data_IF_597331210839
#
_entry.id   IF_597331210839
#
_cell.length_a   1.000
_cell.length_b   1.000
_cell.length_c   1.000
_cell.angle_alpha   90.00
_cell.angle_beta   90.00
_cell.angle_gamma   90.00
#
_symmetry.space_group_name_H-M   'P 1'
#
loop_
_entity.id
_entity.type
_entity.pdbx_description
1 polymer ?
#
# COMPACT_ATOMS: atom_id res chain seq x y z
N UNK A 1 -14.94 22.20 -14.07
CA UNK A 1 -15.70 20.84 -13.18
C UNK A 1 -15.02 20.72 -11.88
N UNK A 2 -15.81 20.94 -11.01
CA UNK A 2 -15.16 20.77 -9.40
C UNK A 2 -14.54 19.22 -9.16
N UNK A 3 -13.05 19.42 -8.34
CA UNK A 3 -12.82 18.29 -8.18
C UNK A 3 -12.99 17.47 -6.63
N UNK A 4 -14.14 18.01 -6.12
CA UNK A 4 -14.13 17.98 -4.43
C UNK A 4 -13.70 16.09 -3.92
N UNK A 5 -14.17 15.35 -4.74
CA UNK A 5 -13.74 14.05 -4.02
C UNK A 5 -12.42 13.93 -4.08
N UNK A 6 -11.15 14.43 -4.95
CA UNK A 6 -10.33 14.70 -4.85
C UNK A 6 -9.69 15.65 -3.64
N UNK A 7 -9.88 16.45 -3.30
CA UNK A 7 -9.69 17.26 -2.43
C UNK A 7 -9.84 16.48 -1.05
N UNK A 8 -11.29 15.47 -0.77
CA UNK A 8 -11.49 14.63 0.16
C UNK A 8 -10.37 13.63 0.54
N UNK A 9 -9.88 13.06 -0.54
CA UNK A 9 -8.91 12.12 -0.71
C UNK A 9 -7.46 12.54 -0.03
N UNK A 10 -7.18 13.81 -0.47
CA UNK A 10 -6.54 14.54 0.11
C UNK A 10 -6.26 15.11 1.60
N UNK A 11 -7.58 15.32 1.72
CA UNK A 11 -7.71 15.56 3.39
C UNK A 11 -7.64 13.94 4.06
N UNK A 12 -8.15 13.29 3.75
CA UNK A 12 -7.68 11.84 4.27
C UNK A 12 -6.03 11.53 3.93
N UNK A 13 -5.55 11.80 3.52
CA UNK A 13 -4.10 11.04 3.65
C UNK A 13 -3.33 12.12 4.43
N UNK A 14 -3.70 13.72 4.55
CA UNK A 14 -3.43 14.40 6.25
C UNK A 14 -3.61 14.05 7.43
N UNK A 15 -5.16 13.56 7.32
CA UNK A 15 -5.46 13.15 8.45
C UNK A 15 -4.34 11.70 8.49
N UNK A 16 -4.27 10.51 7.56
CA UNK A 16 -3.94 9.42 7.88
C UNK A 16 -2.09 9.90 8.61
N UNK A 17 -1.56 10.91 7.59
CA UNK A 17 -0.43 10.85 8.57
C UNK A 17 -0.32 11.39 9.28
N UNK A 18 -1.69 13.02 9.71
CA UNK A 18 -1.07 13.22 11.55
C UNK A 18 -0.85 11.67 12.55
N UNK A 19 -2.34 11.19 12.08
CA UNK A 19 -2.47 10.13 12.94
C UNK A 19 -1.43 8.66 13.21
N UNK A 20 -0.48 9.10 12.09
CA UNK A 20 1.24 8.24 12.43
C UNK A 20 1.69 9.23 13.38
N UNK A 21 1.93 10.55 12.80
CA UNK A 21 2.38 11.43 13.71
C UNK A 21 2.22 11.30 15.10
N UNK A 22 1.27 11.13 15.55
CA UNK A 22 0.57 11.78 16.97
C UNK A 22 0.97 10.15 17.38
N UNK A 23 1.33 8.77 16.73
CA UNK A 23 1.35 7.34 17.66
C UNK A 23 2.91 7.54 17.90
N UNK A 24 3.40 8.54 17.18
CA UNK A 24 5.02 8.04 16.65
C UNK A 24 5.04 9.22 18.36
N UNK A 25 4.60 10.24 18.82
CA UNK A 25 4.90 10.96 19.46
C UNK A 25 4.31 10.29 20.57
N UNK A 26 3.52 10.05 20.73
CA UNK A 26 2.97 9.47 22.54
C UNK A 26 3.71 8.56 22.72
N UNK A 27 4.60 7.36 21.79
CA UNK A 27 5.09 6.74 21.77
C UNK A 27 6.80 6.84 22.18
N UNK A 28 7.40 8.09 21.99
CA UNK A 28 8.57 9.04 22.31
C UNK A 28 9.04 8.01 21.33
N UNK A 29 8.89 7.53 20.20
CA UNK A 29 9.56 6.23 18.94
C UNK A 29 11.24 7.73 18.42
N UNK A 30 11.79 6.96 18.94
CA UNK A 30 13.01 7.30 18.02
C UNK A 30 13.39 8.13 16.32
N UNK A 31 13.55 9.35 16.03
CA UNK A 31 13.09 9.45 14.41
C UNK A 31 14.01 10.68 13.90
N UNK A 32 14.33 10.52 12.89
CA UNK A 32 15.29 11.73 12.40
C UNK A 32 14.55 12.77 11.58
N UNK A 33 13.52 12.87 11.69
CA UNK A 33 12.76 13.94 10.84
C UNK A 33 12.99 15.09 11.84
N UNK A 34 13.41 15.47 13.06
CA UNK A 34 13.33 16.67 13.98
C UNK A 34 12.06 17.30 13.85
N UNK A 35 12.14 18.45 13.62
CA UNK A 35 10.94 19.27 13.78
C UNK A 35 10.27 19.44 12.31
N UNK A 36 10.59 18.91 11.38
CA UNK A 36 10.01 19.00 9.61
C UNK A 36 8.71 18.94 10.19
N UNK A 37 7.88 17.99 10.73
CA UNK A 37 6.20 18.11 10.55
C UNK A 37 5.41 18.92 10.98
N UNK A 38 6.39 19.37 12.48
CA UNK A 38 5.78 20.27 13.51
C UNK A 38 5.93 21.33 12.92
N UNK A 39 6.76 22.10 12.43
CA UNK A 39 6.71 23.17 11.23
C UNK A 39 5.48 23.27 10.41
N UNK A 40 5.60 22.15 9.38
CA UNK A 40 4.48 22.04 8.92
C UNK A 40 2.96 22.06 8.91
N UNK A 41 2.65 21.10 10.21
CA UNK A 41 1.56 21.18 10.72
C UNK A 41 0.80 22.83 11.60
N UNK A 42 1.97 23.50 11.61
CA UNK A 42 1.85 25.16 12.38
C UNK A 42 1.06 25.64 10.89
N UNK A 43 1.63 25.12 10.22
CA UNK A 43 1.18 25.90 8.74
C UNK A 43 -0.75 25.54 8.57
N UNK A 44 -1.04 23.94 8.59
CA UNK A 44 -2.22 23.65 8.33
C UNK A 44 -3.28 23.89 8.74
N UNK A 45 -3.91 25.09 8.52
CA UNK A 45 -4.56 25.84 8.72
C UNK A 45 -6.18 25.51 8.34
N UNK A 46 -6.78 23.90 8.86
CA UNK A 46 -7.56 23.19 8.41
C UNK A 46 -9.03 24.06 8.08
N UNK A 47 -9.32 25.49 9.03
CA UNK A 47 -10.36 26.10 8.46
C UNK A 47 -10.21 27.03 7.19
N UNK A 48 -8.88 26.88 6.85
CA UNK A 48 -8.66 27.74 5.44
C UNK A 48 -8.76 26.65 4.49
N UNK A 49 -8.69 25.28 4.69
CA UNK A 49 -8.81 24.21 3.76
C UNK A 49 -9.98 24.25 3.27
N UNK A 50 -10.73 23.63 4.56
CA UNK A 50 -12.11 23.81 4.28
C UNK A 50 -13.01 24.77 3.77
N UNK A 51 -12.47 26.49 4.21
CA UNK A 51 -13.15 27.35 3.39
C UNK A 51 -12.95 27.42 1.67
N UNK A 52 -11.49 26.44 1.32
CA UNK A 52 -11.06 26.48 -0.21
C UNK A 52 -12.01 25.56 -1.24
N UNK A 53 -12.70 24.29 -0.24
CA UNK A 53 -13.06 23.73 -0.82
C UNK A 53 -15.07 24.03 -1.25
N UNK A 54 -15.26 24.69 0.21
CA UNK A 54 -16.66 25.00 -0.01
C UNK A 54 -16.32 26.20 -0.82
N UNK A 55 -15.57 26.71 -1.09
CA UNK A 55 -15.63 28.33 -1.98
C UNK A 55 -15.80 28.09 -3.45
N UNK A 56 -15.51 26.26 -4.29
CA UNK A 56 -15.74 25.87 -5.37
C UNK A 56 -17.48 25.76 -5.32
N UNK A 57 -17.83 25.80 -4.67
CA UNK A 57 -19.58 24.93 -4.56
C UNK A 57 -20.28 26.27 -4.72
N UNK A 58 -21.85 26.39 -5.48
CA UNK A 58 -22.46 27.57 -4.95
C UNK A 58 -23.45 27.35 -4.42
N UNK A 59 -24.10 26.32 -4.06
CA UNK A 59 -25.16 25.88 -3.11
C UNK A 59 -24.72 25.96 -1.80
N UNK A 60 -25.88 26.39 -0.79
CA UNK A 60 -25.64 26.61 0.28
C UNK A 60 -25.52 25.24 1.14
N UNK A 61 -26.11 24.05 0.92
CA UNK A 61 -26.98 23.07 1.07
C UNK A 61 -25.25 22.21 0.36
N UNK A 62 -24.91 21.85 -1.17
CA UNK A 62 -23.69 21.79 -1.39
C UNK A 62 -22.22 22.06 -0.05
N UNK A 63 -22.15 23.09 0.21
CA UNK A 63 -21.15 24.02 0.93
C UNK A 63 -21.51 23.41 2.54
N UNK A 64 -22.65 22.98 3.16
CA UNK A 64 -22.72 22.51 4.36
C UNK A 64 -22.39 20.75 4.15
N UNK A 65 -23.04 19.98 3.00
CA UNK A 65 -22.42 18.72 2.97
C UNK A 65 -20.49 18.61 2.43
N UNK A 66 -19.96 19.58 2.14
CA UNK A 66 -18.95 19.56 1.65
C UNK A 66 -17.97 19.61 2.71
N UNK A 67 -18.34 20.47 3.52
CA UNK A 67 -17.79 20.68 4.92
C UNK A 67 -17.83 19.69 5.87
N UNK A 68 -18.64 19.09 5.86
CA UNK A 68 -19.10 17.67 6.63
C UNK A 68 -18.21 16.38 6.42
N UNK A 69 -18.45 16.04 5.04
CA UNK A 69 -17.25 15.51 4.45
C UNK A 69 -16.03 15.43 5.09
N UNK A 70 -16.22 16.54 4.70
CA UNK A 70 -14.20 17.22 4.63
C UNK A 70 -13.75 16.61 6.58
N UNK A 71 -14.77 17.15 7.05
CA UNK A 71 -14.30 16.74 8.93
C UNK A 71 -14.78 15.65 9.30
N UNK A 72 -15.41 14.70 8.06
CA UNK A 72 -15.27 13.20 8.15
C UNK A 72 -13.89 12.36 7.86
N UNK A 73 -13.65 13.05 6.24
CA UNK A 73 -12.40 12.25 6.02
C UNK A 73 -11.01 12.59 6.57
N UNK A 74 -11.20 13.60 7.41
CA UNK A 74 -10.11 14.29 8.38
C UNK A 74 -9.71 13.45 9.74
N UNK A 75 -10.73 13.13 10.15
CA UNK A 75 -10.89 12.13 11.32
C UNK A 75 -11.02 10.69 10.93
N UNK A 76 -11.79 9.92 9.96
CA UNK A 76 -11.25 8.87 9.27
C UNK A 76 -10.15 8.67 9.03
N UNK A 77 -9.44 9.60 8.06
CA UNK A 77 -7.54 9.97 8.47
C UNK A 77 -6.99 9.26 9.35
N UNK A 78 -7.54 10.19 10.27
CA UNK A 78 -6.56 10.30 11.68
C UNK A 78 -7.01 9.12 12.58
N UNK A 79 -7.66 8.71 12.54
CA UNK A 79 -8.09 7.38 13.00
C UNK A 79 -7.73 5.84 12.76
N UNK A 80 -7.61 6.23 11.06
CA UNK A 80 -6.96 4.92 10.03
C UNK A 80 -5.40 4.98 10.19
N UNK A 81 -4.84 6.36 10.39
CA UNK A 81 -3.44 6.21 10.34
C UNK A 81 -2.95 5.97 11.59
N UNK A 82 -3.28 6.15 12.83
CA UNK A 82 -3.19 5.96 14.28
C UNK A 82 -3.34 5.04 14.55
N UNK A 83 -4.61 3.97 14.16
CA UNK A 83 -4.49 2.68 14.36
C UNK A 83 -3.36 1.36 13.44
N UNK A 84 -3.79 2.00 12.11
CA UNK A 84 -2.78 1.15 11.15
C UNK A 84 -1.27 1.19 11.69
N UNK A 85 -0.56 2.03 12.43
CA UNK A 85 0.94 2.23 12.38
C UNK A 85 0.93 1.32 13.57
N UNK A 86 0.24 1.47 15.09
CA UNK A 86 0.03 0.48 15.98
C UNK A 86 -0.21 -1.10 15.78
N UNK A 87 -1.26 -1.09 14.71
CA UNK A 87 -1.51 -2.91 14.63
C UNK A 87 0.43 -2.80 14.15
N UNK A 88 0.82 -2.22 12.59
CA UNK A 88 1.46 -2.58 12.21
C UNK A 88 2.91 -2.89 12.90
N UNK A 89 3.56 -1.93 13.86
CA UNK A 89 4.35 -2.66 14.78
C UNK A 89 4.03 -3.52 15.65
N UNK A 90 2.31 -3.78 16.04
CA UNK A 90 1.84 -5.13 16.61
C UNK A 90 2.11 -6.05 15.77
N UNK A 91 1.97 -6.20 14.59
CA UNK A 91 2.40 -7.14 13.31
C UNK A 91 3.26 -8.44 13.58
N UNK A 92 4.78 -6.94 13.34
CA UNK A 92 5.91 -6.73 13.43
C UNK A 92 6.79 -7.18 14.70
N UNK A 93 6.00 -7.40 15.87
CA UNK A 93 6.44 -7.87 17.17
C UNK A 93 7.12 -6.80 17.70
N UNK A 94 7.13 -5.84 17.76
CA UNK A 94 7.90 -4.43 17.90
C UNK A 94 6.84 -3.32 18.95
N UNK A 95 5.94 -3.74 18.97
CA UNK A 95 5.29 -2.84 19.82
C UNK A 95 4.93 -2.96 21.60
N UNK A 96 6.17 -3.82 21.48
CA UNK A 96 6.26 -3.90 22.94
C UNK A 96 7.19 -3.11 23.70
N UNK A 97 7.34 -2.32 25.18
CA UNK A 97 7.64 -1.26 25.41
C UNK A 97 9.20 -1.42 25.25
N UNK A 98 10.12 -2.68 25.98
CA UNK A 98 11.07 -2.75 25.73
C UNK A 98 12.05 -3.13 24.43
N UNK A 99 11.05 -2.97 23.39
CA UNK A 99 11.47 -3.89 21.83
C UNK A 99 11.16 -2.04 21.18
N UNK A 100 10.57 -1.54 21.64
CA UNK A 100 10.19 0.31 21.04
C UNK A 100 11.05 1.31 21.64
N UNK A 101 11.97 0.99 22.59
CA UNK A 101 13.41 1.73 23.12
C UNK A 101 14.52 1.15 21.82
N UNK A 102 14.05 0.29 21.56
CA UNK A 102 15.35 -0.09 20.16
C UNK A 102 14.38 0.17 18.55
N UNK A 103 13.44 0.77 18.57
CA UNK A 103 12.66 1.02 17.46
C UNK A 103 13.33 2.80 16.88
N UNK A 104 14.39 2.78 15.53
CA UNK A 104 14.57 3.99 15.14
C UNK A 104 13.59 4.16 13.35
N UNK A 105 12.92 5.41 13.41
CA UNK A 105 12.47 5.82 12.25
C UNK A 105 13.62 6.59 11.44
N UNK A 106 14.91 6.56 10.63
CA UNK A 106 15.51 6.78 9.97
C UNK A 106 14.77 7.47 8.76
N UNK A 107 14.08 7.08 7.91
CA UNK A 107 13.04 8.46 7.13
C UNK A 107 12.11 7.76 7.31
N UNK A 108 10.78 9.11 7.31
CA UNK A 108 9.69 9.07 7.07
C UNK A 108 9.11 10.20 5.93
N UNK A 109 8.70 9.97 5.57
CA UNK A 109 7.90 10.98 3.97
C UNK A 109 6.75 10.88 4.38
N UNK A 110 5.79 11.82 4.28
CA UNK A 110 4.80 12.54 3.73
C UNK A 110 4.58 14.08 3.69
N UNK A 111 3.70 14.41 3.08
CA UNK A 111 3.62 15.74 2.45
C UNK A 111 1.87 16.81 3.68
N UNK A 112 2.16 18.05 3.37
CA UNK A 112 1.26 18.99 4.28
C UNK A 112 0.87 20.30 3.47
N UNK A 113 2.10 20.14 2.23
CA UNK A 113 1.81 21.59 1.46
C UNK A 113 1.09 21.30 0.65
N UNK A 114 1.43 22.24 -0.10
CA UNK A 114 0.29 22.41 -1.88
C UNK A 114 -1.04 22.10 -1.85
N UNK A 115 -1.00 20.72 -3.03
CA UNK A 115 -1.93 20.18 -2.87
C UNK A 115 -3.07 19.49 -1.67
N UNK A 116 -2.12 18.80 -0.86
CA UNK A 116 -2.29 18.29 0.51
C UNK A 116 -2.59 19.59 1.45
N UNK A 117 -2.59 20.74 1.38
CA UNK A 117 -2.98 21.49 1.62
C UNK A 117 -3.95 22.40 1.05
N UNK A 118 -4.20 21.59 0.14
CA UNK A 118 -5.03 22.71 -1.30
C UNK A 118 -4.83 24.15 -1.43
N UNK A 119 -3.49 23.79 -1.33
CA UNK A 119 -2.63 25.27 -1.76
C UNK A 119 -2.95 26.32 -0.69
N UNK A 120 -3.19 26.04 0.68
CA UNK A 120 -3.27 26.93 1.87
C UNK A 120 -2.12 27.30 2.24
N UNK A 121 -0.72 26.20 2.06
CA UNK A 121 0.50 26.40 2.43
C UNK A 121 1.41 25.76 1.21
N UNK A 122 1.94 26.77 0.52
CA UNK A 122 2.87 26.42 -0.74
C UNK A 122 4.19 26.38 -0.78
N UNK A 123 5.18 25.39 -0.79
CA UNK A 123 6.33 25.33 -0.54
C UNK A 123 7.27 24.64 -1.84
N UNK A 124 6.39 24.32 -2.72
CA UNK A 124 6.44 23.48 -3.74
C UNK A 124 7.58 22.06 -3.56
N UNK A 125 7.51 21.62 -4.89
CA UNK A 125 8.12 19.89 -4.79
C UNK A 125 9.44 20.16 -4.93
N UNK A 126 10.43 20.85 -5.14
CA UNK A 126 11.85 20.88 -4.74
C UNK A 126 12.25 21.24 -3.70
N UNK A 127 11.86 22.61 -3.41
CA UNK A 127 11.84 22.82 -1.56
C UNK A 127 11.36 21.31 -0.84
N UNK A 128 9.92 20.77 -0.80
CA UNK A 128 9.89 19.94 0.22
C UNK A 128 10.61 18.71 -0.41
N UNK A 129 11.32 18.39 -1.13
CA UNK A 129 12.05 17.14 -1.80
C UNK A 129 13.56 17.17 -0.81
N UNK A 130 13.58 18.76 -0.65
CA UNK A 130 15.40 18.98 -0.35
C UNK A 130 14.84 18.44 1.33
N UNK A 131 13.70 19.01 1.64
CA UNK A 131 13.65 19.13 3.43
C UNK A 131 13.38 17.25 3.96
N UNK A 132 12.00 16.32 2.82
CA UNK A 132 12.06 15.44 3.49
C UNK A 132 13.79 14.33 3.22
N UNK A 133 14.77 14.86 2.27
CA UNK A 133 15.76 14.56 2.31
C UNK A 133 17.04 14.72 3.36
N UNK A 134 16.42 15.64 3.70
CA UNK A 134 17.95 16.19 5.33
C UNK A 134 17.45 15.03 6.03
N UNK A 135 16.45 14.41 6.22
CA UNK A 135 16.99 12.81 6.98
C UNK A 135 17.83 12.26 7.12
N UNK A 136 18.50 12.19 5.73
CA UNK A 136 19.86 11.61 5.82
C UNK A 136 20.86 12.57 6.14
N UNK A 137 20.90 13.32 6.05
CA UNK A 137 21.96 14.16 6.60
C UNK A 137 22.67 14.08 8.02
N UNK A 138 23.23 13.40 8.33
CA UNK A 138 23.65 13.51 9.80
C UNK A 138 24.33 14.61 10.45
N UNK A 139 24.27 15.76 9.94
CA UNK A 139 25.13 16.86 10.22
C UNK A 139 24.24 17.91 10.98
N UNK A 140 23.41 17.43 10.78
CA UNK A 140 21.44 18.54 10.75
C UNK A 140 21.04 17.52 12.44
N UNK A 141 21.11 16.13 11.99
CA UNK A 141 21.11 15.36 13.31
C UNK A 141 21.47 15.35 15.05
N UNK A 142 22.65 16.35 14.74
CA UNK A 142 23.52 16.86 15.85
C UNK A 142 23.21 17.22 16.92
N UNK A 143 21.72 17.72 17.15
CA UNK A 143 20.67 18.04 17.93
C UNK A 143 20.73 17.13 19.63
N UNK A 144 20.49 15.96 18.66
CA UNK A 144 20.43 14.55 20.22
C UNK A 144 21.38 14.00 20.13
N UNK A 145 21.93 13.06 21.97
CA UNK A 145 23.24 12.50 21.95
C UNK A 145 23.16 11.81 20.95
N UNK A 146 24.82 11.31 20.50
CA UNK A 146 24.83 10.13 19.58
C UNK A 146 24.89 9.10 20.10
N UNK A 147 24.09 7.93 20.06
CA UNK A 147 23.98 6.74 20.24
C UNK A 147 25.28 6.15 19.98
N UNK A 148 26.00 4.85 21.43
CA UNK A 148 26.68 3.97 21.15
C UNK A 148 26.32 2.91 20.14
N UNK A 149 25.11 2.56 19.53
CA UNK A 149 24.62 2.18 18.72
C UNK A 149 25.19 3.01 17.05
N UNK A 150 26.28 2.99 16.96
CA UNK A 150 26.96 3.06 15.24
C UNK A 150 26.04 2.56 14.40
N UNK A 151 25.09 2.59 13.99
CA UNK A 151 24.87 1.77 12.73
C UNK A 151 24.60 2.76 11.34
N UNK A 152 25.34 2.25 10.50
CA UNK A 152 25.37 2.93 9.30
C UNK A 152 25.61 4.36 9.42
N UNK A 153 27.13 4.97 9.32
CA UNK A 153 27.60 6.15 8.44
C UNK A 153 26.82 5.95 7.17
N UNK A 154 26.24 6.69 6.94
CA UNK A 154 25.50 6.97 5.30
C UNK A 154 26.96 7.55 4.70
N UNK A 155 27.15 6.49 4.23
CA UNK A 155 29.07 6.90 3.34
C UNK A 155 29.13 7.52 2.14
N UNK A 156 27.81 7.37 1.75
CA UNK A 156 27.42 7.91 0.35
C UNK A 156 26.41 9.37 -0.01
N UNK A 157 26.25 9.31 1.47
CA UNK A 157 24.88 10.61 0.79
C UNK A 157 25.60 11.92 0.93
N UNK A 158 25.73 12.77 -0.02
CA UNK A 158 26.16 13.96 -0.56
C UNK A 158 25.17 14.96 -0.75
N UNK A 159 25.01 16.36 0.31
CA UNK A 159 23.90 17.24 0.23
C UNK A 159 24.63 17.98 -1.25
N UNK A 160 25.72 17.84 -2.07
CA UNK A 160 26.19 18.58 -3.11
C UNK A 160 25.40 17.80 -4.24
N UNK A 161 25.04 16.08 -4.10
CA UNK A 161 24.25 15.44 -5.36
C UNK A 161 22.76 15.64 -5.03
N UNK A 162 22.07 16.35 -3.95
CA UNK A 162 20.90 16.06 -3.59
C UNK A 162 19.60 16.57 -4.93
N UNK A 163 20.12 17.96 -5.71
CA UNK A 163 19.51 18.35 -6.97
C UNK A 163 19.37 17.01 -8.02
N UNK A 164 20.58 16.14 -7.93
CA UNK A 164 20.58 15.00 -8.75
C UNK A 164 19.36 13.76 -8.15
N UNK A 165 19.84 13.12 -7.08
CA UNK A 165 18.50 12.76 -6.86
C UNK A 165 17.04 12.72 -6.76
N UNK A 166 17.04 14.64 -6.59
CA UNK A 166 15.46 14.56 -6.65
C UNK A 166 14.68 14.29 -8.01
N UNK A 167 16.05 15.12 -8.80
CA UNK A 167 15.65 14.85 -10.77
C UNK A 167 15.42 13.19 -10.69
N UNK A 168 15.79 12.95 -10.51
CA UNK A 168 15.70 11.51 -10.24
C UNK A 168 14.49 10.54 -10.27
N UNK A 169 15.02 10.49 -8.61
CA UNK A 169 13.53 9.53 -7.88
C UNK A 169 12.32 10.79 -7.68
N UNK A 170 12.43 11.71 -8.44
CA UNK A 170 10.45 12.61 -8.15
C UNK A 170 9.82 12.27 -9.24
N UNK A 171 10.31 11.33 -10.55
CA UNK A 171 9.77 11.18 -11.51
C UNK A 171 8.36 10.11 -11.34
N UNK A 172 7.46 9.95 -12.42
CA UNK A 172 6.50 8.58 -12.09
C UNK A 172 7.15 7.40 -11.55
N UNK A 173 6.59 6.94 -11.10
CA UNK A 173 6.89 5.46 -9.98
C UNK A 173 8.26 5.39 -9.35
N UNK A 174 8.68 6.55 -8.94
CA UNK A 174 9.85 6.99 -7.86
C UNK A 174 9.68 7.18 -6.62
N UNK A 175 9.80 7.14 -5.63
CA UNK A 175 9.46 7.00 -4.42
C UNK A 175 9.35 8.65 -3.64
N UNK A 176 9.77 9.74 -4.30
CA UNK A 176 9.45 10.87 -3.60
C UNK A 176 8.04 11.28 -4.33
N UNK A 177 7.37 10.68 -4.94
CA UNK A 177 6.06 10.72 -5.29
C UNK A 177 4.98 9.49 -4.93
N UNK A 178 5.64 8.84 -2.95
CA UNK A 178 4.83 7.75 -2.57
C UNK A 178 4.04 8.89 -1.78
N UNK A 179 3.16 8.66 -1.02
CA UNK A 179 1.48 9.44 -0.27
C UNK A 179 2.41 9.23 1.16
N UNK A 180 2.81 7.89 1.69
CA UNK A 180 3.37 8.04 2.86
C UNK A 180 4.72 6.69 2.62
N UNK A 181 5.73 7.00 3.32
CA UNK A 181 6.98 6.25 3.13
C UNK A 181 7.48 6.08 4.58
N UNK A 182 8.44 4.93 5.24
CA UNK A 182 9.19 5.14 5.86
C UNK A 182 9.84 3.89 5.90
N UNK A 183 11.37 4.22 6.85
CA UNK A 183 12.51 3.25 7.11
C UNK A 183 12.70 3.33 8.49
N UNK A 184 12.01 1.93 8.81
CA UNK A 184 12.22 1.52 10.12
C UNK A 184 13.56 0.58 11.01
N UNK A 185 13.88 0.72 11.78
CA UNK A 185 15.17 -0.10 12.17
C UNK A 185 15.18 -0.87 13.63
N UNK A 186 14.87 -2.16 13.67
CA UNK A 186 15.25 -2.67 14.90
C UNK A 186 17.12 -2.88 15.27
N UNK A 187 17.29 -2.46 16.44
CA UNK A 187 18.74 -2.15 16.68
C UNK A 187 19.67 -2.46 15.75
N UNK A 188 19.41 -1.18 14.58
CA UNK A 188 20.21 -0.94 13.49
C UNK A 188 20.74 -2.46 12.81
N UNK A 189 19.76 -3.64 13.42
CA UNK A 189 20.16 -4.52 12.61
C UNK A 189 19.31 -5.19 11.59
N UNK A 190 17.58 -5.22 12.06
CA UNK A 190 16.55 -5.32 10.99
C UNK A 190 16.13 -3.95 10.37
N UNK A 191 15.99 -3.82 9.07
CA UNK A 191 15.28 -2.92 8.43
C UNK A 191 14.07 -3.31 7.87
N UNK A 192 13.17 -2.30 7.50
CA UNK A 192 11.81 -2.26 7.18
C UNK A 192 11.57 -1.29 6.32
N UNK A 193 10.94 -1.08 5.06
CA UNK A 193 10.74 -0.01 4.65
C UNK A 193 9.19 -0.36 4.39
N UNK A 194 8.49 0.89 4.90
CA UNK A 194 7.19 0.59 4.82
C UNK A 194 6.48 1.62 3.80
N UNK A 195 5.88 1.39 2.65
CA UNK A 195 5.25 2.19 1.83
C UNK A 195 3.53 1.72 2.06
N UNK A 196 3.09 2.90 2.06
CA UNK A 196 1.65 3.00 1.96
C UNK A 196 1.30 3.89 0.82
N UNK A 197 0.35 3.33 -0.24
CA UNK A 197 -0.43 4.09 -1.03
C UNK A 197 -1.76 4.40 -0.93
N UNK A 198 -1.97 5.50 -0.35
CA UNK A 198 -3.35 5.63 -0.26
C UNK A 198 -4.73 5.71 -1.28
N UNK A 199 -5.89 5.92 -0.79
CA UNK A 199 -6.83 6.18 -1.53
C UNK A 199 -8.32 5.79 -0.69
N UNK A 200 -9.03 7.17 -1.58
CA UNK A 200 -10.47 6.76 -1.09
C UNK A 200 -11.38 6.40 -2.34
N UNK A 201 -12.47 5.54 -2.05
CA UNK A 201 -13.15 4.45 -2.22
C UNK A 201 -14.72 4.86 -2.27
N UNK A 202 -15.12 5.36 -0.80
CA UNK A 202 -16.70 5.60 -0.91
C UNK A 202 -16.68 6.67 -1.67
N UNK A 203 -15.93 7.44 -2.50
CA UNK A 203 -16.29 8.61 -3.06
C UNK A 203 -15.76 8.42 -4.31
N UNK A 204 -16.40 8.89 -5.39
CA UNK A 204 -15.88 8.46 -6.59
C UNK A 204 -15.69 9.58 -6.99
N UNK A 205 -17.29 10.16 -6.97
CA UNK A 205 -17.12 11.03 -7.63
C UNK A 205 -17.86 11.95 -6.62
N UNK A 206 -18.37 13.41 -7.21
CA UNK A 206 -18.64 14.59 -6.43
C UNK A 206 -20.01 14.63 -6.41
N UNK A 207 -21.11 13.97 -7.04
CA UNK A 207 -22.30 13.02 -6.90
C UNK A 207 -22.31 11.83 -5.56
N UNK A 208 -21.62 11.70 -5.18
CA UNK A 208 -21.65 10.56 -4.26
C UNK A 208 -21.10 11.23 -2.73
N UNK A 209 -20.74 12.41 -3.09
CA UNK A 209 -21.48 13.62 -1.92
C UNK A 209 -22.66 13.63 -0.77
N UNK A 210 -23.32 13.15 -0.73
CA UNK A 210 -24.49 13.10 0.01
C UNK A 210 -24.58 13.45 1.38
N UNK A 211 -25.94 13.92 1.94
CA UNK A 211 -26.11 14.63 3.20
C UNK A 211 -26.12 13.75 4.18
N UNK A 212 -24.78 13.44 4.65
CA UNK A 212 -24.69 12.34 5.99
C UNK A 212 -25.38 12.65 6.87
N UNK A 213 -26.35 13.56 7.53
CA UNK A 213 -27.33 13.55 8.17
C UNK A 213 -28.61 12.66 8.14
N UNK A 214 -28.97 11.73 7.09
CA UNK A 214 -29.97 10.74 6.44
C UNK A 214 -29.43 9.77 6.88
N UNK A 215 -29.84 8.96 7.53
CA UNK A 215 -29.75 7.46 7.83
C UNK A 215 -29.60 6.46 7.31
N UNK A 216 -30.72 6.80 6.16
CA UNK A 216 -30.88 5.98 4.72
C UNK A 216 -29.60 6.12 3.97
N UNK A 217 -29.17 7.48 3.42
CA UNK A 217 -28.11 7.35 2.97
C UNK A 217 -26.97 6.87 3.02
N UNK A 218 -26.92 6.79 4.51
CA UNK A 218 -25.71 6.42 5.84
C UNK A 218 -25.74 4.46 5.39
N UNK A 219 -26.75 4.06 5.61
CA UNK A 219 -27.23 2.94 5.24
C UNK A 219 -27.32 1.79 3.76
N UNK A 220 -27.38 2.79 2.96
CA UNK A 220 -27.23 2.29 1.79
C UNK A 220 -25.65 2.67 0.91
N UNK A 221 -25.16 3.51 1.70
CA UNK A 221 -23.74 3.16 1.46
C UNK A 221 -23.18 2.13 1.93
N UNK A 222 -23.29 2.08 3.47
CA UNK A 222 -22.96 0.79 4.25
C UNK A 222 -23.10 -0.57 3.38
N UNK A 223 -24.69 -0.51 2.92
CA UNK A 223 -25.20 -1.78 1.98
C UNK A 223 -24.13 -1.63 0.70
N UNK A 224 -24.25 -1.19 -0.15
CA UNK A 224 -23.37 -0.65 -1.47
C UNK A 224 -21.80 -1.03 -0.85
N UNK A 225 -21.03 -1.12 -0.01
CA UNK A 225 -19.83 -0.76 0.68
C UNK A 225 -19.66 -3.03 1.07
N UNK A 226 -20.80 -3.17 1.61
CA UNK A 226 -20.54 -5.02 1.85
C UNK A 226 -20.60 -5.48 0.41
N UNK A 227 -21.71 -5.07 -0.27
CA UNK A 227 -22.30 -5.67 -1.49
C UNK A 227 -20.76 -6.02 -2.15
N UNK A 228 -20.16 -4.36 -2.25
CA UNK A 228 -18.38 -5.00 -2.79
C UNK A 228 -17.62 -5.31 -2.25
N UNK A 229 -17.33 -5.84 -1.61
CA UNK A 229 -16.60 -6.61 -0.26
C UNK A 229 -16.84 -8.05 -0.58
N UNK A 230 -18.60 -8.39 -1.38
CA UNK A 230 -18.72 -10.00 -1.17
C UNK A 230 -18.47 -10.08 -2.47
N UNK A 231 -18.60 -9.53 -3.41
CA UNK A 231 -18.32 -9.24 -5.11
C UNK A 231 -16.69 -9.43 -5.53
N UNK A 232 -16.38 -9.54 -4.40
CA UNK A 232 -14.61 -9.45 -4.90
C UNK A 232 -14.12 -10.74 -5.31
N UNK A 233 -13.47 -10.82 -6.61
CA UNK A 233 -12.75 -12.06 -6.61
C UNK A 233 -11.56 -12.48 -6.00
N UNK A 234 -10.99 -13.52 -6.20
CA UNK A 234 -9.58 -14.24 -5.32
C UNK A 234 -8.54 -13.72 -4.59
N UNK A 235 -8.12 -12.38 -5.80
CA UNK A 235 -7.07 -11.58 -5.50
C UNK A 235 -7.19 -10.47 -4.68
N UNK A 236 -8.61 -10.57 -4.33
CA UNK A 236 -9.05 -8.93 -3.27
C UNK A 236 -8.01 -8.60 -2.60
N UNK A 237 -7.28 -9.91 -1.53
CA UNK A 237 -6.89 -9.92 -0.42
C UNK A 237 -5.26 -10.84 -0.66
N UNK A 238 -4.83 -10.17 -1.94
CA UNK A 238 -3.40 -10.38 -2.14
C UNK A 238 -2.74 -10.51 -0.50
N UNK A 239 -2.19 -10.68 -0.52
CA UNK A 239 -0.99 -11.03 1.03
C UNK A 239 -0.36 -12.31 0.20
N UNK A 240 1.08 -11.43 -0.06
CA UNK A 240 2.02 -12.21 -0.75
C UNK A 240 2.91 -11.82 0.86
N UNK A 241 3.57 -12.88 1.86
CA UNK A 241 4.49 -12.88 2.91
C UNK A 241 5.58 -13.88 1.76
N UNK A 242 6.49 -13.44 1.89
CA UNK A 242 8.08 -13.91 1.36
C UNK A 242 8.99 -14.20 2.39
N UNK A 243 8.60 -14.28 3.75
CA UNK A 243 9.38 -14.82 4.44
C UNK A 243 10.17 -15.71 4.82
N UNK A 244 9.48 -16.71 4.25
CA UNK A 244 9.64 -18.12 4.43
C UNK A 244 9.36 -19.08 3.24
N UNK A 245 9.75 -18.09 2.04
CA UNK A 245 9.45 -18.76 0.47
C UNK A 245 10.51 -18.87 -0.07
N UNK A 246 10.92 -20.07 0.00
CA UNK A 246 12.53 -20.29 -0.98
C UNK A 246 12.34 -21.11 -2.21
N UNK A 247 11.13 -20.27 -2.86
CA UNK A 247 10.70 -20.31 -4.64
C UNK A 247 11.18 -19.22 -5.13
N UNK A 248 10.94 -19.03 -6.27
CA UNK A 248 11.21 -18.26 -6.87
C UNK A 248 9.96 -17.20 -7.90
N UNK A 249 9.56 -16.41 -7.84
CA UNK A 249 8.36 -15.90 -8.92
C UNK A 249 8.56 -16.03 -9.96
N UNK A 250 7.62 -16.94 -10.97
CA UNK A 250 7.79 -17.47 -12.27
C UNK A 250 7.66 -16.17 -12.68
N UNK A 251 7.97 -15.86 -14.16
CA UNK A 251 8.08 -15.01 -15.02
C UNK A 251 7.15 -14.36 -15.41
N UNK A 252 6.31 -15.18 -15.39
CA UNK A 252 4.70 -14.80 -15.99
C UNK A 252 3.54 -13.60 -14.85
N UNK A 253 3.83 -13.72 -13.12
CA UNK A 253 3.67 -12.87 -12.46
C UNK A 253 3.22 -11.47 -13.24
N UNK A 254 3.92 -10.78 -14.13
CA UNK A 254 4.10 -9.55 -14.93
C UNK A 254 2.52 -9.77 -15.81
N UNK A 255 2.49 -10.73 -16.09
CA UNK A 255 1.68 -10.70 -16.99
C UNK A 255 0.32 -11.19 -16.01
N UNK A 256 0.18 -11.60 -14.78
CA UNK A 256 -1.30 -11.48 -13.78
C UNK A 256 -1.38 -10.02 -13.54
N UNK A 257 -0.07 -9.79 -12.97
CA UNK A 257 -0.26 -8.35 -12.38
C UNK A 257 -1.10 -7.01 -13.27
N UNK A 258 -0.45 -7.24 -14.12
CA UNK A 258 -0.70 -6.82 -15.70
C UNK A 258 -2.25 -6.77 -16.19
N UNK A 259 -3.14 -8.22 -16.27
CA UNK A 259 -4.14 -8.75 -16.52
C UNK A 259 -5.27 -7.94 -15.32
N UNK A 260 -4.53 -7.68 -13.92
CA UNK A 260 -6.08 -7.74 -13.43
C UNK A 260 -6.03 -6.15 -12.70
N UNK A 261 -4.37 -5.21 -12.58
CA UNK A 261 -4.94 -3.81 -12.23
C UNK A 261 -5.86 -2.98 -12.32
N UNK A 262 -6.51 -2.78 -13.93
CA UNK A 262 -7.35 -1.91 -14.50
C UNK A 262 -9.03 -2.07 -13.59
N UNK A 263 -9.37 -3.58 -13.32
CA UNK A 263 -10.33 -3.32 -12.38
C UNK A 263 -10.43 -3.21 -10.90
N UNK A 264 -9.13 -3.32 -10.31
CA UNK A 264 -8.84 -3.36 -8.99
C UNK A 264 -7.86 -2.29 -8.44
N UNK A 265 -8.63 -1.41 -8.29
CA UNK A 265 -8.47 0.27 -7.65
C UNK A 265 -7.21 0.07 -6.84
N UNK A 266 -7.26 -1.12 -5.32
CA UNK A 266 -6.93 -1.78 -4.32
C UNK A 266 -5.56 -2.10 -5.36
N UNK A 267 -5.43 -2.99 -6.15
CA UNK A 267 -3.91 -3.49 -6.52
C UNK A 267 -3.21 -2.86 -7.51
N UNK A 268 -3.74 -1.81 -7.81
CA UNK A 268 -3.46 -0.72 -8.55
C UNK A 268 -2.29 -0.26 -7.19
N UNK A 269 -3.54 0.32 -6.60
CA UNK A 269 -2.53 1.14 -5.33
C UNK A 269 -1.52 0.37 -4.64
N UNK A 270 -1.55 -0.93 -4.62
CA UNK A 270 -0.23 -1.93 -3.99
C UNK A 270 0.66 -1.85 -4.99
N UNK A 271 0.47 -1.91 -6.02
CA UNK A 271 1.43 -1.71 -7.55
C UNK A 271 2.49 -0.30 -7.43
N UNK A 272 1.59 0.49 -6.85
CA UNK A 272 2.05 2.04 -7.11
C UNK A 272 3.08 1.87 -5.93
N UNK A 273 2.44 1.17 -4.33
CA UNK A 273 3.48 1.24 -3.26
C UNK A 273 4.82 0.56 -3.54
N UNK A 274 4.28 -0.21 -4.21
CA UNK A 274 5.57 -1.65 -4.93
C UNK A 274 6.35 -0.76 -5.63
N UNK A 275 6.25 0.23 -6.60
CA UNK A 275 6.89 0.77 -7.30
C UNK A 275 7.90 1.85 -6.70
N UNK A 276 7.21 2.60 -5.90
CA UNK A 276 7.89 3.21 -4.48
C UNK A 276 9.13 2.75 -3.75
N UNK A 277 8.46 1.42 -3.04
CA UNK A 277 9.47 0.86 -2.17
C UNK A 277 10.51 0.17 -3.19
N UNK A 278 10.68 -0.44 -4.51
CA UNK A 278 11.40 -0.73 -5.23
C UNK A 278 12.24 0.62 -5.63
N UNK A 279 12.25 1.74 -5.49
CA UNK A 279 12.75 2.87 -5.96
C UNK A 279 13.48 3.53 -4.67
N UNK A 280 13.07 3.27 -3.94
CA UNK A 280 13.51 3.75 -2.36
C UNK A 280 14.74 2.62 -1.95
N UNK A 281 14.59 1.19 -1.91
CA UNK A 281 15.64 0.67 -1.96
C UNK A 281 17.09 0.19 -3.01
N UNK A 282 16.27 1.13 -3.95
CA UNK A 282 17.91 1.29 -4.93
C UNK A 282 18.51 2.38 -4.50
N UNK A 283 18.20 3.84 -4.28
CA UNK A 283 18.05 5.05 -3.44
C UNK A 283 19.11 3.99 -2.02
N UNK A 284 18.32 3.32 -1.29
CA UNK A 284 19.02 3.32 0.12
C UNK A 284 20.32 2.24 -0.11
N UNK A 285 20.78 1.84 -1.18
CA UNK A 285 21.39 1.42 -1.99
C UNK A 285 22.59 1.96 -2.44
N UNK A 286 22.45 2.79 -3.17
CA UNK A 286 23.21 3.96 -4.01
C UNK A 286 23.98 4.59 -2.69
N UNK A 287 22.80 4.98 -1.80
CA UNK A 287 23.73 5.95 -0.42
C UNK A 287 24.24 5.38 0.55
N UNK A 288 24.64 3.74 0.70
CA UNK A 288 25.41 2.75 1.46
C UNK A 288 24.59 2.81 2.99
N UNK A 289 23.29 3.11 2.54
CA UNK A 289 22.53 2.10 4.03
C UNK A 289 22.16 0.98 4.13
N UNK A 290 22.04 -0.08 2.73
CA UNK A 290 21.43 -1.09 2.74
C UNK A 290 23.00 -1.69 2.00
N UNK A 291 23.48 -3.08 2.83
CA UNK A 291 24.21 -3.94 2.33
C UNK A 291 23.84 -5.50 2.28
N UNK A 292 24.43 -5.88 1.71
CA UNK A 292 23.84 -7.33 1.22
C UNK A 292 23.77 -7.94 2.60
N UNK A 293 24.50 -8.13 3.65
CA UNK A 293 24.15 -8.66 4.80
C UNK A 293 23.50 -8.53 5.66
N UNK A 294 22.68 -7.05 5.45
CA UNK A 294 21.59 -6.38 6.36
C UNK A 294 19.99 -7.26 5.97
N UNK A 295 19.58 -7.80 6.71
CA UNK A 295 18.09 -8.17 6.96
C UNK A 295 17.14 -7.26 6.28
N UNK A 296 16.67 -6.69 5.15
CA UNK A 296 15.66 -5.94 4.83
C UNK A 296 14.10 -6.38 4.21
N UNK A 297 13.52 -6.01 4.69
CA UNK A 297 11.90 -6.16 4.47
C UNK A 297 10.96 -5.15 4.21
N UNK A 298 10.53 -5.20 2.72
CA UNK A 298 9.68 -4.01 2.37
C UNK A 298 8.38 -4.35 2.76
N UNK A 299 7.55 -3.93 3.24
CA UNK A 299 5.89 -3.79 3.76
C UNK A 299 5.22 -2.96 2.65
N UNK A 300 4.35 -3.06 1.87
CA UNK A 300 4.11 -2.62 1.01
C UNK A 300 2.50 -2.77 1.29
N UNK A 301 1.53 -1.53 0.91
CA UNK A 301 0.47 -1.41 1.26
C UNK A 301 -0.47 -0.52 0.64
N UNK A 302 -1.09 -0.95 -0.65
CA UNK A 302 -2.63 -0.37 -1.32
C UNK A 302 -3.64 -0.18 0.18
N UNK A 303 -3.68 1.08 0.67
CA UNK A 303 -4.56 1.22 1.65
C UNK A 303 -5.33 2.03 1.07
N UNK A 304 -7.03 1.67 1.45
CA UNK A 304 -8.54 2.04 1.02
C UNK A 304 -8.91 2.64 1.99
N UNK A 305 -10.24 3.53 2.31
CA UNK A 305 -11.28 3.39 3.14
C UNK A 305 -12.71 2.67 3.01
N UNK A 306 -11.94 1.71 2.11
CA UNK A 306 -13.00 -0.23 1.71
C UNK A 306 -11.94 -0.97 2.62
N UNK A 307 -10.47 -1.31 2.41
CA UNK A 307 -9.66 -2.22 2.46
C UNK A 307 -8.57 -2.06 2.60
N UNK A 308 -7.35 -3.35 2.32
CA UNK A 308 -6.21 -3.00 2.22
C UNK A 308 -5.42 -4.43 1.39
N UNK A 309 -4.97 -3.84 0.82
CA UNK A 309 -4.22 -4.58 0.21
C UNK A 309 -2.86 -4.86 0.09
N UNK A 310 -1.88 -5.52 0.93
CA UNK A 310 0.00 -5.52 1.38
C UNK A 310 0.47 -6.87 1.01
N UNK A 311 1.58 -6.60 0.56
CA UNK A 311 2.54 -7.62 0.46
C UNK A 311 4.12 -7.16 1.80
N UNK A 312 4.44 -8.26 1.72
CA UNK A 312 5.34 -8.26 2.71
C UNK A 312 7.19 -8.63 1.77
N UNK A 313 7.49 -8.60 1.21
CA UNK A 313 8.95 -8.88 0.25
C UNK A 313 10.27 -8.91 0.69
N UNK A 314 10.78 -9.66 1.48
CA UNK A 314 12.66 -9.87 1.63
C UNK A 314 13.32 -9.90 0.64
N UNK A 315 14.27 -9.75 0.92
CA UNK A 315 15.82 -9.28 -0.18
C UNK A 315 16.05 -9.95 -1.11
N UNK A 316 15.33 -11.78 -1.01
CA UNK A 316 15.55 -12.43 -1.78
C UNK A 316 14.47 -12.80 -2.84
N UNK A 317 13.57 -12.08 -2.68
CA UNK A 317 12.39 -11.73 -3.63
C UNK A 317 11.94 -10.33 -3.80
N UNK A 318 13.14 -9.95 -4.24
CA UNK A 318 13.04 -7.99 -4.34
C UNK A 318 12.40 -8.12 -5.71
N UNK A 319 12.72 -8.80 -6.76
CA UNK A 319 11.91 -9.07 -8.18
C UNK A 319 10.48 -9.09 -8.02
N UNK A 320 9.82 -9.10 -7.15
CA UNK A 320 8.14 -8.83 -7.08
C UNK A 320 7.81 -7.35 -7.04
N UNK A 321 8.90 -6.29 -6.83
CA UNK A 321 8.98 -5.18 -6.37
C UNK A 321 9.71 -4.46 -7.81
N UNK A 322 10.53 -5.21 -8.28
CA UNK A 322 10.91 -4.55 -9.42
C UNK A 322 9.79 -4.66 -10.56
N UNK A 323 9.01 -5.48 -10.79
CA UNK A 323 7.90 -6.04 -11.27
C UNK A 323 6.89 -4.69 -11.89
N UNK A 324 6.72 -4.34 -10.23
CA UNK A 324 5.78 -3.22 -10.14
C UNK A 324 5.76 -1.93 -10.16
N UNK A 325 7.58 -2.11 -10.07
CA UNK A 325 8.14 -0.73 -10.89
C UNK A 325 7.85 -0.45 -12.35
N UNK A 326 8.22 -1.58 -13.31
CA UNK A 326 7.78 -1.93 -14.25
C UNK A 326 6.62 -1.14 -14.66
N UNK A 327 5.54 -2.05 -14.21
CA UNK A 327 4.30 -2.15 -14.70
C UNK A 327 3.97 -0.81 -14.04
N UNK A 328 4.33 -0.09 -13.41
CA UNK A 328 4.00 1.12 -13.34
C UNK A 328 4.12 2.35 -13.75
N UNK A 329 5.89 1.82 -13.97
CA UNK A 329 6.34 3.33 -14.98
C UNK A 329 5.88 3.10 -16.10
N UNK A 330 5.73 1.82 -17.00
CA UNK A 330 5.26 1.41 -18.22
C UNK A 330 3.69 1.26 -18.07
N UNK A 331 2.91 2.41 -18.50
CA UNK A 331 1.91 2.12 -18.50
C UNK A 331 0.79 1.39 -19.40
N UNK A 332 0.97 0.17 -19.62
CA UNK A 332 0.27 -1.16 -20.29
C UNK A 332 -0.84 -0.40 -21.08
N UNK A 333 -0.42 -0.28 -22.28
CA UNK A 333 -1.88 -0.09 -23.06
C UNK A 333 -2.75 -0.64 -22.72
N UNK A 334 -4.33 -0.01 -23.23
CA UNK A 334 -5.39 -1.02 -22.71
C UNK A 334 -5.26 -2.24 -23.75
N UNK A 335 -4.43 -2.53 -25.16
CA UNK A 335 -4.30 -3.57 -25.72
C UNK A 335 -3.33 -4.69 -25.33
N UNK A 336 -2.28 -4.10 -24.62
CA UNK A 336 -1.17 -5.45 -23.23
C UNK A 336 -2.20 -5.93 -22.56
N UNK A 337 -3.08 -4.85 -21.87
CA UNK A 337 -3.97 -5.61 -20.90
C UNK A 337 -4.94 -6.91 -21.06
N UNK A 338 -5.78 -6.60 -22.64
CA UNK A 338 -6.48 -7.59 -23.02
C UNK A 338 -5.46 -8.44 -23.50
N UNK A 339 -4.30 -8.62 -23.91
CA UNK A 339 -3.33 -9.85 -24.35
C UNK A 339 -3.09 -10.28 -23.12
N UNK A 340 -2.64 -9.80 -22.24
CA UNK A 340 -2.09 -10.13 -20.50
C UNK A 340 -3.53 -11.10 -20.19
N UNK A 341 -4.88 -10.47 -20.05
CA UNK A 341 -5.58 -11.17 -19.78
C UNK A 341 -6.18 -12.31 -20.88
N UNK A 342 -5.69 -12.27 -21.89
CA UNK A 342 -6.06 -13.54 -22.77
C UNK A 342 -5.13 -14.30 -22.11
N UNK A 343 -3.84 -14.25 -22.35
CA UNK A 343 -2.86 -14.86 -21.79
C UNK A 343 -3.36 -15.70 -20.53
N UNK A 344 -3.51 -15.07 -19.49
CA UNK A 344 -3.59 -15.45 -18.35
C UNK A 344 -5.07 -16.65 -18.35
N UNK A 345 -5.68 -16.19 -19.00
CA UNK A 345 -7.27 -16.80 -18.96
C UNK A 345 -6.90 -18.34 -19.45
N UNK A 346 -5.92 -18.40 -20.99
CA UNK A 346 -5.48 -19.54 -21.74
C UNK A 346 -4.74 -20.41 -20.72
N UNK A 347 -3.92 -19.89 -19.97
CA UNK A 347 -3.03 -20.54 -18.86
C UNK A 347 -3.95 -21.02 -17.80
N UNK A 348 -4.72 -20.57 -17.35
CA UNK A 348 -5.95 -20.81 -16.19
C UNK A 348 -6.89 -22.30 -17.27
N UNK A 349 -7.67 -21.72 -18.07
CA UNK A 349 -7.78 -23.17 -19.08
C UNK A 349 -7.28 -24.07 -19.10
N UNK A 350 -6.22 -23.80 -19.50
CA UNK A 350 -5.09 -25.18 -19.80
C UNK A 350 -4.69 -25.94 -18.34
N UNK A 351 -4.85 -25.34 -17.48
CA UNK A 351 -4.57 -25.90 -16.16
C UNK A 351 -5.59 -26.53 -16.13
N UNK A 352 -6.91 -26.00 -15.96
CA UNK A 352 -8.23 -26.62 -15.47
C UNK A 352 -8.95 -27.45 -15.96
N UNK A 353 -8.46 -27.59 -17.90
CA UNK A 353 -8.44 -29.00 -18.38
C UNK A 353 -7.53 -30.07 -18.02
N UNK A 354 -6.67 -29.69 -17.37
CA UNK A 354 -5.50 -30.39 -16.88
C UNK A 354 -6.09 -31.53 -15.76
N UNK A 355 -7.04 -30.27 -14.52
CA UNK A 355 -7.26 -30.33 -12.83
C UNK A 355 -8.35 -31.49 -13.18
N UNK A 356 -9.64 -31.29 -13.96
CA UNK A 356 -11.00 -32.15 -14.05
C UNK A 356 -10.26 -33.37 -14.43
N UNK A 357 -11.40 -34.50 -14.27
CA UNK A 357 -11.79 -36.18 -15.63
C UNK A 357 -12.42 -35.25 -16.91
N UNK A 358 -12.13 -35.37 -18.08
CA UNK A 358 -13.09 -34.76 -19.07
C UNK A 358 -13.07 -32.99 -18.74
N UNK A 359 -11.54 -32.47 -18.71
CA UNK A 359 -11.77 -31.20 -17.63
C UNK A 359 -12.32 -30.49 -18.98
N UNK A 360 -11.53 -30.56 -20.43
CA UNK A 360 -11.45 -29.74 -21.68
C UNK A 360 -13.22 -29.52 -21.84
N UNK A 361 -13.76 -30.69 -21.92
CA UNK A 361 -15.43 -30.32 -22.62
C UNK A 361 -15.89 -29.77 -21.00
N UNK A 362 -15.65 -29.92 -19.65
CA UNK A 362 -16.18 -29.26 -18.99
C UNK A 362 -15.89 -27.92 -18.57
N UNK A 363 -14.28 -27.11 -18.69
CA UNK A 363 -14.49 -26.01 -18.87
C UNK A 363 -14.59 -24.96 -20.19
N UNK A 364 -14.59 -26.13 -20.83
CA UNK A 364 -15.64 -25.08 -22.72
C UNK A 364 -16.69 -24.91 -22.39
N UNK A 365 -17.62 -25.78 -21.56
CA UNK A 365 -18.62 -25.87 -21.22
C UNK A 365 -19.47 -24.37 -20.06
N UNK A 366 -18.25 -24.52 -19.23
CA UNK A 366 -18.44 -23.13 -18.77
C UNK A 366 -17.96 -21.99 -19.02
N UNK A 367 -17.01 -22.04 -20.18
CA UNK A 367 -17.13 -20.80 -20.70
C UNK A 367 -17.88 -20.36 -22.17
N UNK A 368 -19.25 -21.30 -22.45
CA UNK A 368 -20.25 -21.32 -23.47
C UNK A 368 -21.51 -20.80 -22.65
N UNK A 369 -21.19 -20.26 -21.32
CA UNK A 369 -22.65 -19.99 -20.66
C UNK A 369 -22.87 -17.91 -20.95
N UNK A 370 -23.63 -17.55 -21.96
CA UNK A 370 -24.04 -16.46 -22.41
C UNK A 370 -24.38 -15.46 -20.76
N UNK A 371 -24.06 -14.27 -21.13
CA UNK A 371 -23.91 -13.36 -20.07
C UNK A 371 -25.13 -13.50 -19.23
N UNK A 372 -25.59 -12.99 -18.16
CA UNK A 372 -26.97 -13.06 -17.29
C UNK A 372 -27.77 -13.84 -17.59
N UNK A 373 -27.55 -15.32 -17.94
CA UNK A 373 -28.26 -16.17 -17.90
C UNK A 373 -28.03 -16.99 -16.70
N UNK A 374 -28.70 -18.18 -16.38
CA UNK A 374 -28.71 -19.01 -15.24
C UNK A 374 -28.63 -20.15 -16.13
N UNK A 375 -27.00 -21.14 -16.58
CA UNK A 375 -27.36 -22.18 -17.50
C UNK A 375 -26.66 -22.93 -16.27
N UNK A 376 -27.08 -23.88 -16.54
CA UNK A 376 -26.76 -25.34 -15.46
C UNK A 376 -25.62 -26.31 -15.75
N UNK A 377 -24.40 -26.68 -15.58
CA UNK A 377 -23.58 -27.51 -16.37
C UNK A 377 -23.11 -28.36 -15.25
N UNK A 378 -23.34 -29.25 -15.84
CA UNK A 378 -23.52 -30.64 -15.02
C UNK A 378 -21.80 -30.87 -15.15
N UNK A 379 -20.92 -31.64 -14.07
CA UNK A 379 -20.00 -32.02 -14.15
C UNK A 379 -20.13 -33.60 -13.00
N UNK A 380 -18.80 -34.54 -13.35
CA UNK A 380 -18.84 -35.83 -12.71
C UNK A 380 -17.75 -36.22 -12.39
N UNK A 381 -16.97 -35.88 -11.40
CA UNK A 381 -15.64 -36.79 -11.31
C UNK A 381 -15.24 -37.64 -10.17
N UNK A 382 -14.30 -38.80 -10.54
CA UNK A 382 -14.38 -39.41 -9.97
C UNK A 382 -12.73 -38.96 -9.02
N UNK A 383 -12.71 -38.89 -7.93
CA UNK A 383 -11.43 -38.69 -6.91
C UNK A 383 -11.30 -39.63 -6.40
N UNK A 384 -10.04 -40.59 -6.44
CA UNK A 384 -9.34 -41.01 -5.67
C UNK A 384 -8.53 -40.95 -4.88
N UNK A 385 -7.88 -41.80 -3.84
CA UNK A 385 -7.00 -41.28 -2.86
C UNK A 385 -7.04 -40.07 -2.17
N UNK A 386 -8.63 -39.39 -1.96
CA UNK A 386 -8.72 -38.20 -1.35
C UNK A 386 -8.57 -39.01 0.28
N UNK A 387 -7.31 -37.82 0.86
CA UNK A 387 -7.01 -37.79 2.34
C UNK A 387 -8.21 -36.89 2.74
N UNK A 388 -8.91 -37.05 3.69
CA UNK A 388 -9.59 -36.08 4.49
C UNK A 388 -8.66 -35.33 5.29
N UNK A 389 -8.45 -33.74 5.02
CA UNK A 389 -7.73 -32.90 6.04
C UNK A 389 -7.81 -32.59 7.23
N UNK A 390 -9.35 -33.38 7.93
CA UNK A 390 -9.53 -32.98 9.35
C UNK A 390 -9.63 -34.80 9.53
N UNK A 391 -9.41 -35.80 8.90
CA UNK A 391 -9.27 -37.19 9.42
C UNK A 391 -7.36 -37.48 9.70
N UNK A 392 -7.55 -38.17 10.53
CA UNK A 392 -6.04 -38.92 11.13
C UNK A 392 -5.55 -39.22 9.54
N UNK A 393 -4.12 -39.13 9.60
CA UNK A 393 -3.26 -39.21 8.35
C UNK A 393 -3.25 -41.06 7.68
N UNK A 394 -3.56 -41.21 7.20
CA UNK A 394 -3.14 -42.52 6.82
C UNK A 394 -1.73 -42.85 7.03
N UNK A 395 -1.59 -44.06 7.72
CA UNK A 395 -0.25 -44.66 8.36
C UNK A 395 0.43 -44.91 7.28
N UNK A 396 0.30 -45.14 6.29
CA UNK A 396 1.46 -45.54 4.76
C UNK A 396 1.69 -44.63 4.96
N UNK A 397 0.73 -43.09 4.50
CA UNK A 397 1.02 -42.00 3.66
C UNK A 397 2.21 -40.91 4.60
N UNK A 398 1.64 -41.47 6.19
CA UNK A 398 2.37 -40.73 7.21
C UNK A 398 3.83 -41.31 7.35
N UNK A 399 4.22 -42.66 6.96
CA UNK A 399 5.58 -42.86 6.77
C UNK A 399 6.29 -42.51 5.53
N UNK A 400 5.42 -42.61 4.19
CA UNK A 400 5.90 -42.01 2.62
C UNK A 400 6.62 -40.58 3.05
N UNK A 401 5.70 -39.91 3.90
CA UNK A 401 6.38 -38.65 4.16
C UNK A 401 7.01 -38.14 5.07
N UNK A 402 7.60 -39.60 5.83
CA UNK A 402 8.59 -38.81 7.32
C UNK A 402 7.80 -38.21 8.35
N UNK A 403 6.72 -38.75 8.21
CA UNK A 403 5.95 -37.50 9.32
C UNK A 403 5.58 -38.79 10.49
N UNK A 404 6.36 -38.28 11.99
CA UNK A 404 6.14 -39.35 13.05
C UNK A 404 4.51 -39.21 13.62
N UNK A 405 3.84 -40.50 13.37
CA UNK A 405 3.16 -40.77 14.21
C UNK A 405 2.32 -39.79 15.41
N UNK A 406 1.81 -38.82 15.62
CA UNK A 406 1.77 -38.24 16.74
C UNK A 406 0.27 -38.54 17.62
#
# INVERSE_FOLDING_TARGET
MTKIAEDLGRIFEVGFNIGILADIEQNKIKHNFGNLYCHDLQQLRFRKILQRIVDKLISPLEREMAEKWSTFFLQKGFLSGLNFFRDYLKAIGWSKEHKRRHLEIFYYQCCFCDDNSIGTYCKGDDQWYKEVLSQFDQELGSQTRPSRNTVARVNNFNANNLNSYIREYSKKGEFLKADTLMLLSYRGREFRVLCVDLSVFSIKTDADIENLNYVEILRNGLIRDINYLKSKSVFSNLRLDTKNLDFKFAKELKSYFTAFKFRDKETTKLIQAGSYAHSFNQFLREIGIFSDQKSVVSNVVGYSDRGISAMSVNQKNREVLEICHDIYKHDSSPNEIKDARKLVLKQIQRNAYRSFQDGKQFVDNLLAIPPDTITKVNHQEHIEGFVNSIAQVPPDLSKQLGLSVG
#
